data_IF_601263486311
#
_entry.id   IF_601263486311
#
_cell.length_a   1.000
_cell.length_b   1.000
_cell.length_c   1.000
_cell.angle_alpha   90.00
_cell.angle_beta   90.00
_cell.angle_gamma   90.00
#
_symmetry.space_group_name_H-M   'P 1'
#
loop_
_entity.id
_entity.type
_entity.pdbx_description
1 polymer ?
#
# COMPACT_ATOMS: atom_id res chain seq x y z
N UNK A 1 47.96 -1.55 44.46
CA UNK A 1 46.90 -1.49 43.74
C UNK A 1 46.53 -0.24 42.93
N UNK A 2 46.20 -0.84 41.76
CA UNK A 2 45.79 0.25 41.02
C UNK A 2 44.07 0.12 41.42
N UNK A 3 43.88 1.75 41.46
CA UNK A 3 42.55 2.16 41.90
C UNK A 3 41.36 1.21 40.68
N UNK A 4 40.47 0.58 40.43
CA UNK A 4 39.41 -0.05 40.11
C UNK A 4 39.03 1.10 39.20
N UNK A 5 38.26 2.50 39.62
CA UNK A 5 37.99 3.45 38.36
C UNK A 5 38.37 4.80 38.80
N UNK A 6 38.58 5.77 38.49
CA UNK A 6 37.95 7.35 38.61
C UNK A 6 36.98 8.13 39.33
N UNK A 7 37.25 8.94 40.51
CA UNK A 7 35.95 9.72 40.80
C UNK A 7 34.87 10.02 39.87
N UNK A 8 35.75 10.65 38.24
CA UNK A 8 35.07 11.00 37.48
C UNK A 8 34.64 10.32 36.92
N UNK A 9 34.93 9.10 36.37
CA UNK A 9 34.03 7.82 35.75
C UNK A 9 33.16 7.54 36.62
N UNK A 10 33.32 7.32 37.98
CA UNK A 10 32.23 7.04 38.94
C UNK A 10 30.85 7.84 39.28
N UNK A 11 31.20 9.13 38.63
CA UNK A 11 30.15 10.33 39.03
C UNK A 11 29.06 9.93 37.51
N UNK A 12 30.26 10.01 36.60
CA UNK A 12 29.49 9.98 35.07
C UNK A 12 28.65 8.88 35.14
N UNK A 13 29.25 7.38 35.84
CA UNK A 13 28.75 6.00 35.41
C UNK A 13 27.09 6.42 36.24
N UNK A 14 27.29 6.97 37.33
CA UNK A 14 26.32 7.29 38.49
C UNK A 14 25.05 8.29 38.25
N UNK A 15 25.83 9.27 36.71
CA UNK A 15 24.79 10.27 36.31
C UNK A 15 24.10 9.52 35.64
N UNK A 16 24.28 8.24 34.51
CA UNK A 16 23.53 7.70 33.40
C UNK A 16 22.88 6.83 33.90
N UNK A 17 23.22 6.30 35.45
CA UNK A 17 22.38 4.87 35.97
C UNK A 17 20.80 5.70 36.55
N UNK A 18 21.26 7.37 36.30
CA UNK A 18 20.16 7.76 37.14
C UNK A 18 19.12 8.01 35.76
N UNK A 19 19.65 8.59 34.78
CA UNK A 19 19.13 8.67 33.52
C UNK A 19 19.31 7.76 32.31
N UNK A 20 19.12 6.25 33.07
CA UNK A 20 18.98 5.46 32.10
C UNK A 20 18.05 4.67 31.18
N UNK A 21 18.56 4.12 30.03
CA UNK A 21 18.01 3.89 29.00
C UNK A 21 16.76 3.57 29.62
N UNK A 22 15.33 3.66 28.76
CA UNK A 22 14.06 3.21 28.83
C UNK A 22 13.74 2.92 27.12
N UNK A 23 13.67 1.52 27.17
CA UNK A 23 13.25 0.45 25.83
C UNK A 23 11.78 0.67 25.61
N UNK A 24 11.31 0.98 26.84
CA UNK A 24 9.25 0.57 26.81
C UNK A 24 8.90 1.96 27.41
N UNK A 25 7.63 2.42 26.44
CA UNK A 25 7.04 1.65 25.57
C UNK A 25 7.73 1.32 24.35
N UNK A 26 7.46 0.45 23.46
CA UNK A 26 7.93 0.24 21.83
C UNK A 26 7.41 1.39 21.24
N UNK A 27 8.42 2.05 20.55
CA UNK A 27 8.11 3.03 19.80
C UNK A 27 7.06 3.05 19.03
N UNK A 28 6.41 2.20 18.28
CA UNK A 28 5.05 1.99 17.73
C UNK A 28 4.00 2.34 18.85
N UNK A 29 4.05 2.51 19.47
CA UNK A 29 2.34 2.52 20.57
C UNK A 29 2.15 4.13 20.74
N UNK A 30 0.66 4.32 20.47
CA UNK A 30 0.60 5.62 21.16
C UNK A 30 0.78 6.81 21.77
N UNK A 31 1.81 6.02 22.88
CA UNK A 31 2.34 6.59 24.00
C UNK A 31 3.50 7.11 23.36
N UNK A 32 4.58 6.35 22.48
CA UNK A 32 5.57 7.42 22.18
C UNK A 32 5.21 7.94 21.01
N UNK A 33 4.10 7.46 20.16
CA UNK A 33 3.98 8.14 18.53
C UNK A 33 3.49 9.38 18.91
N UNK A 34 2.28 9.68 19.92
CA UNK A 34 1.72 10.60 19.96
C UNK A 34 2.46 12.34 20.22
N UNK A 35 3.38 11.58 21.19
CA UNK A 35 3.86 13.33 21.97
C UNK A 35 5.25 13.69 21.24
N UNK A 36 5.93 12.52 20.39
CA UNK A 36 6.98 12.76 19.68
C UNK A 36 6.76 13.51 18.66
N UNK A 37 5.91 12.57 17.32
CA UNK A 37 5.53 12.55 16.47
C UNK A 37 4.05 12.85 15.85
N UNK A 38 3.04 13.24 17.03
CA UNK A 38 2.07 14.04 16.55
C UNK A 38 1.07 13.77 16.21
N UNK A 39 1.09 12.15 16.07
CA UNK A 39 0.05 11.11 15.89
C UNK A 39 0.29 9.47 15.93
N UNK A 40 -0.90 8.89 16.50
CA UNK A 40 -0.20 7.08 16.05
C UNK A 40 0.23 6.61 14.92
N UNK A 41 1.41 6.91 13.78
CA UNK A 41 1.39 6.43 12.22
C UNK A 41 1.30 5.07 12.46
N UNK A 42 1.27 4.60 11.12
CA UNK A 42 1.29 3.36 11.11
C UNK A 42 -0.10 2.18 10.59
N UNK A 43 -0.04 1.22 10.17
CA UNK A 43 -0.95 0.56 9.80
C UNK A 43 -0.78 -1.34 10.66
N UNK A 44 -1.52 -1.70 11.00
CA UNK A 44 -1.55 -3.04 11.90
C UNK A 44 -2.41 -4.02 11.18
N UNK A 45 -3.32 -3.53 10.57
CA UNK A 45 -4.61 -4.32 9.42
C UNK A 45 -4.96 -3.18 8.21
N UNK A 46 -5.80 -4.30 7.54
CA UNK A 46 -6.28 -3.32 5.83
C UNK A 46 -7.41 -2.89 6.17
N UNK A 47 -8.30 -3.21 7.28
CA UNK A 47 -9.73 -2.72 7.19
C UNK A 47 -10.40 -1.64 8.10
N UNK A 48 -9.60 -1.40 9.82
CA UNK A 48 -9.69 -0.90 10.49
C UNK A 48 -10.06 0.67 10.28
N UNK A 49 -10.56 1.74 10.80
CA UNK A 49 -10.92 2.83 9.87
C UNK A 49 -9.94 3.57 9.45
N UNK A 50 -9.51 3.78 8.62
CA UNK A 50 -8.62 4.55 8.06
C UNK A 50 -9.00 5.77 8.40
N UNK A 51 -7.58 6.16 8.86
CA UNK A 51 -8.02 7.94 9.23
C UNK A 51 -6.57 8.49 8.16
N UNK A 52 -5.59 8.45 7.74
CA UNK A 52 -4.86 8.90 6.85
C UNK A 52 -4.21 8.22 5.52
N UNK A 53 -3.93 8.61 4.58
CA UNK A 53 -3.83 7.84 3.20
C UNK A 53 -2.88 8.92 2.23
N UNK A 54 -1.87 8.46 2.03
CA UNK A 54 -1.20 9.54 0.57
C UNK A 54 -1.44 9.11 -0.58
N UNK A 55 -1.65 10.20 -1.39
CA UNK A 55 -2.13 9.97 -2.83
C UNK A 55 -1.44 11.27 -3.37
N UNK A 56 -1.34 10.72 -4.79
CA UNK A 56 -1.08 11.89 -6.00
C UNK A 56 -2.31 12.14 -6.88
N UNK A 57 -2.47 13.51 -7.10
CA UNK A 57 -3.43 13.93 -7.95
C UNK A 57 -2.46 14.20 -9.19
N UNK A 58 -2.82 13.33 -10.51
CA UNK A 58 -2.27 13.57 -11.63
C UNK A 58 -2.05 14.65 -12.51
N UNK A 59 -1.05 14.46 -12.96
CA UNK A 59 -0.65 16.44 -13.39
C UNK A 59 0.17 16.10 -14.71
N UNK A 60 1.63 17.02 -14.41
CA UNK A 60 2.42 17.72 -15.64
C UNK A 60 3.17 16.04 -16.26
N UNK A 61 3.41 15.10 -15.38
CA UNK A 61 3.88 13.87 -15.68
C UNK A 61 3.32 13.06 -16.78
N UNK A 62 1.63 13.36 -16.88
CA UNK A 62 1.07 12.34 -17.99
C UNK A 62 1.51 13.10 -19.27
N UNK A 63 2.16 14.07 -19.25
CA UNK A 63 2.77 14.81 -21.06
C UNK A 63 4.01 13.92 -21.54
N UNK A 64 4.60 13.11 -20.86
CA UNK A 64 5.13 11.70 -21.60
C UNK A 64 4.35 10.52 -22.46
N UNK A 65 3.35 10.40 -22.39
CA UNK A 65 2.64 9.50 -23.02
C UNK A 65 2.29 10.40 -24.47
N UNK A 66 3.00 9.80 -25.66
CA UNK A 66 2.82 10.06 -27.03
C UNK A 66 1.80 9.28 -27.26
N UNK A 67 0.89 9.35 -28.78
CA UNK A 67 0.38 8.70 -29.56
C UNK A 67 1.30 7.86 -30.22
N UNK A 68 1.88 6.81 -29.36
CA UNK A 68 2.42 5.69 -29.96
C UNK A 68 1.96 4.13 -29.51
N UNK A 69 0.97 4.08 -30.55
CA UNK A 69 0.19 2.16 -30.44
C UNK A 69 1.19 1.12 -29.93
N UNK A 70 0.61 -0.24 -29.30
CA UNK A 70 1.31 -1.12 -29.24
C UNK A 70 0.49 -1.95 -29.76
N UNK A 71 0.49 -2.16 -31.20
CA UNK A 71 -0.91 -2.99 -31.71
C UNK A 71 -1.24 -4.87 -31.04
N UNK A 72 0.02 -5.26 -31.04
CA UNK A 72 0.01 -6.35 -30.33
C UNK A 72 -0.43 -6.57 -29.06
N UNK A 73 -0.14 -6.02 -28.13
CA UNK A 73 -0.63 -6.05 -26.75
C UNK A 73 -1.31 -4.89 -26.23
N UNK A 74 -1.80 -3.70 -26.96
CA UNK A 74 -2.93 -3.19 -26.53
C UNK A 74 -2.25 -1.96 -25.84
N UNK A 75 -3.02 -0.69 -26.32
CA UNK A 75 -2.28 0.32 -25.56
C UNK A 75 -1.44 1.21 -26.46
N UNK A 76 -0.50 1.89 -25.54
CA UNK A 76 0.68 3.33 -25.80
C UNK A 76 1.82 2.83 -24.70
N UNK A 77 3.18 2.92 -25.92
CA UNK A 77 4.25 2.98 -25.49
C UNK A 77 5.11 3.18 -26.12
N UNK A 78 6.63 3.49 -25.18
CA UNK A 78 7.66 3.68 -25.82
C UNK A 78 8.62 2.86 -24.63
N UNK A 79 9.35 1.68 -25.27
CA UNK A 79 10.29 1.13 -24.49
C UNK A 79 11.95 1.91 -24.61
N UNK A 80 11.77 2.61 -25.92
CA UNK A 80 13.20 3.21 -25.07
C UNK A 80 12.83 4.45 -24.70
N UNK A 81 12.43 5.48 -24.96
CA UNK A 81 12.03 6.46 -24.05
C UNK A 81 11.34 6.06 -22.33
N UNK A 82 11.29 4.55 -22.16
CA UNK A 82 10.86 4.32 -20.89
C UNK A 82 9.33 4.58 -20.62
N UNK A 83 8.23 4.75 -21.47
CA UNK A 83 6.93 5.08 -20.51
C UNK A 83 5.63 4.25 -21.57
N UNK A 84 4.90 4.01 -20.70
CA UNK A 84 3.42 3.17 -21.31
C UNK A 84 2.52 3.36 -20.56
N UNK A 85 1.21 3.42 -21.36
CA UNK A 85 -0.27 3.49 -20.88
C UNK A 85 -0.77 2.30 -21.43
N UNK A 86 -1.93 1.25 -20.36
CA UNK A 86 -2.50 0.12 -21.22
C UNK A 86 -3.75 0.58 -21.31
N UNK A 87 -4.34 1.74 -20.82
CA UNK A 87 -5.60 1.79 -21.25
C UNK A 87 -5.64 1.91 -22.99
N UNK A 88 -6.69 1.54 -23.83
CA UNK A 88 -6.99 1.63 -25.33
C UNK A 88 -7.07 2.99 -25.69
N UNK A 89 -7.31 3.72 -25.26
CA UNK A 89 -7.52 5.33 -25.37
C UNK A 89 -6.13 6.02 -24.43
N UNK A 90 -6.09 7.70 -25.07
CA UNK A 90 -5.14 7.69 -24.57
C UNK A 90 -5.61 8.62 -23.21
N UNK A 91 -4.70 8.68 -22.24
CA UNK A 91 -4.87 9.49 -21.11
C UNK A 91 -5.79 10.83 -21.15
N UNK A 92 -6.49 10.91 -20.50
CA UNK A 92 -7.63 12.47 -20.45
C UNK A 92 -7.24 12.94 -18.91
N UNK A 93 -6.21 13.97 -18.78
CA UNK A 93 -5.56 14.28 -17.77
C UNK A 93 -6.99 15.58 -17.02
N UNK A 94 -7.50 16.10 -17.81
CA UNK A 94 -8.57 16.72 -17.19
C UNK A 94 -9.77 15.33 -16.50
N UNK A 95 -9.81 14.38 -17.12
CA UNK A 95 -10.66 13.37 -16.50
C UNK A 95 -10.23 12.74 -15.75
N UNK A 96 -9.23 12.36 -15.30
CA UNK A 96 -8.34 11.45 -14.07
C UNK A 96 -8.64 12.42 -13.10
N UNK A 97 -7.85 14.05 -13.31
CA UNK A 97 -8.19 15.16 -12.48
C UNK A 97 -9.72 15.21 -11.26
N UNK A 98 -10.62 14.82 -12.25
CA UNK A 98 -11.92 15.06 -11.82
C UNK A 98 -12.12 13.78 -10.84
N UNK A 99 -11.90 12.44 -11.44
CA UNK A 99 -12.13 11.08 -11.17
C UNK A 99 -11.08 11.39 -9.55
N UNK A 100 -9.92 11.52 -9.28
CA UNK A 100 -9.18 12.19 -8.60
C UNK A 100 -9.75 12.76 -7.52
N UNK A 101 -10.56 14.12 -7.91
CA UNK A 101 -10.79 14.66 -6.63
C UNK A 101 -12.37 14.52 -6.50
N UNK A 102 -12.87 13.64 -7.08
CA UNK A 102 -14.22 13.09 -6.24
C UNK A 102 -13.88 12.07 -5.74
N UNK A 103 -12.70 11.08 -5.70
CA UNK A 103 -12.14 10.25 -4.80
C UNK A 103 -12.04 10.78 -3.52
N UNK A 104 -11.02 11.55 -3.61
CA UNK A 104 -10.46 12.36 -2.57
C UNK A 104 -11.52 13.15 -1.54
N UNK A 105 -12.63 13.82 -2.08
CA UNK A 105 -13.99 14.08 -1.65
C UNK A 105 -14.35 12.90 -0.93
N UNK A 106 -14.60 11.78 -1.29
CA UNK A 106 -15.26 10.66 -0.60
C UNK A 106 -14.38 10.19 0.64
N UNK A 107 -13.48 10.40 0.07
CA UNK A 107 -12.59 10.19 1.70
C UNK A 107 -12.20 10.97 2.57
N UNK A 108 -12.13 12.32 2.22
CA UNK A 108 -12.28 13.23 3.27
C UNK A 108 -14.18 13.01 3.67
N UNK A 109 -14.93 13.10 3.37
CA UNK A 109 -16.38 12.51 3.77
C UNK A 109 -16.45 11.53 4.82
N UNK A 110 -15.62 10.67 4.13
CA UNK A 110 -15.71 9.10 5.59
C UNK A 110 -14.34 9.46 6.68
N UNK A 111 -13.57 10.98 6.92
CA UNK A 111 -12.97 11.42 7.73
C UNK A 111 -11.31 10.93 8.03
N UNK A 112 -11.23 10.81 6.74
CA UNK A 112 -9.85 10.27 6.35
C UNK A 112 -9.19 11.79 5.88
N UNK A 113 -7.91 11.84 6.40
CA UNK A 113 -7.21 12.80 6.11
C UNK A 113 -6.15 12.40 4.92
N UNK A 114 -6.08 13.27 4.05
CA UNK A 114 -5.71 12.87 2.31
C UNK A 114 -4.38 13.63 2.27
N UNK A 115 -3.40 13.32 2.24
CA UNK A 115 -1.70 13.93 2.55
C UNK A 115 -1.49 13.60 0.64
N UNK A 116 -0.75 14.45 -0.18
CA UNK A 116 -0.72 14.37 -0.84
C UNK A 116 0.95 14.58 -1.35
N UNK A 117 1.32 13.94 -2.42
CA UNK A 117 2.78 13.96 -2.76
C UNK A 117 2.38 15.28 -3.83
N UNK A 118 3.23 16.52 -3.56
CA UNK A 118 3.28 17.92 -3.86
C UNK A 118 3.42 17.54 -5.24
N UNK A 119 4.59 16.82 -6.19
CA UNK A 119 4.53 16.80 -7.32
C UNK A 119 5.67 15.50 -7.69
N UNK A 120 5.00 14.92 -8.60
CA UNK A 120 5.56 13.70 -9.29
C UNK A 120 7.12 13.73 -9.51
N UNK A 121 7.65 12.93 -9.82
CA UNK A 121 9.32 12.50 -10.10
C UNK A 121 9.20 12.95 -11.63
N UNK A 122 10.36 13.52 -12.46
CA UNK A 122 10.29 13.75 -13.70
C UNK A 122 10.40 12.68 -14.51
N UNK A 123 8.78 12.13 -15.35
CA UNK A 123 8.64 11.47 -16.32
C UNK A 123 7.95 10.38 -15.76
N UNK A 124 7.59 10.43 -14.08
CA UNK A 124 7.07 9.34 -13.56
C UNK A 124 5.65 9.04 -13.59
N UNK A 125 5.25 8.95 -14.74
CA UNK A 125 3.64 8.60 -14.88
C UNK A 125 2.79 7.78 -14.54
N UNK A 126 3.00 7.19 -13.33
CA UNK A 126 2.59 6.12 -12.62
C UNK A 126 2.20 6.49 -11.20
N UNK A 127 2.96 8.11 -10.66
CA UNK A 127 3.07 8.60 -9.48
C UNK A 127 1.62 8.44 -8.58
N UNK A 128 0.74 8.38 -9.26
CA UNK A 128 -0.67 8.36 -8.93
C UNK A 128 -1.16 7.20 -8.03
N UNK A 129 -0.13 5.71 -8.36
CA UNK A 129 -0.50 4.83 -8.05
C UNK A 129 0.72 4.66 -6.54
N UNK A 130 0.54 5.77 -5.43
CA UNK A 130 1.04 5.84 -4.24
C UNK A 130 1.05 4.35 -3.49
N UNK A 131 0.41 3.21 -3.62
CA UNK A 131 0.43 2.19 -2.77
C UNK A 131 1.74 1.25 -3.28
N UNK A 132 2.25 1.75 -4.57
CA UNK A 132 3.50 0.36 -5.52
C UNK A 132 4.70 1.33 -4.41
N UNK A 133 4.69 2.53 -3.83
CA UNK A 133 5.77 3.50 -3.58
C UNK A 133 6.06 3.02 -2.16
N UNK A 134 4.67 2.85 -1.13
CA UNK A 134 4.52 2.90 0.20
C UNK A 134 3.77 1.44 0.68
N UNK A 135 4.81 1.02 1.96
CA UNK A 135 3.97 0.28 3.09
C UNK A 135 3.33 0.94 4.02
N UNK A 136 2.44 1.08 4.77
CA UNK A 136 2.11 1.44 6.37
C UNK A 136 2.29 0.27 7.18
N UNK A 137 3.04 0.07 8.19
CA UNK A 137 3.49 -0.47 9.08
C UNK A 137 3.21 -0.21 10.55
N UNK A 138 3.38 -0.94 11.91
CA UNK A 138 2.82 -0.11 12.86
C UNK A 138 3.99 0.21 13.28
N UNK A 139 3.51 2.04 13.90
CA UNK A 139 4.71 2.97 14.26
C UNK A 139 5.00 4.14 12.30
N UNK A 140 4.83 3.60 11.29
CA UNK A 140 4.94 4.26 10.10
C UNK A 140 5.20 3.50 8.83
N UNK A 141 6.03 3.93 7.79
CA UNK A 141 6.38 3.48 6.56
C UNK A 141 7.30 2.81 6.20
N UNK A 142 7.69 1.80 5.06
CA UNK A 142 8.51 1.47 4.08
C UNK A 142 8.34 2.53 3.16
N UNK A 143 9.47 3.01 2.67
CA UNK A 143 9.86 3.17 1.19
C UNK A 143 9.82 2.49 0.55
N UNK A 144 9.44 1.80 -0.74
CA UNK A 144 9.45 0.75 -1.30
C UNK A 144 10.54 0.73 -2.37
N UNK A 145 11.14 -0.16 -3.63
CA UNK A 145 11.70 -0.05 -4.72
C UNK A 145 11.07 -0.61 -6.02
N UNK A 146 10.82 0.30 -6.67
CA UNK A 146 9.45 -0.08 -7.76
C UNK A 146 10.13 -0.81 -8.83
N UNK A 147 10.01 -2.08 -9.42
CA UNK A 147 10.73 -3.18 -10.07
C UNK A 147 10.69 -2.07 -11.54
N UNK A 148 9.78 -1.94 -11.89
CA UNK A 148 9.76 -1.05 -13.56
C UNK A 148 10.59 -0.33 -13.41
N UNK A 149 11.56 -0.02 -14.44
CA UNK A 149 13.14 1.18 -14.84
C UNK A 149 12.15 2.70 -14.88
N UNK A 150 11.05 2.39 -15.82
CA UNK A 150 10.41 3.35 -16.27
C UNK A 150 9.65 4.60 -14.46
N UNK A 151 9.91 3.40 -13.41
CA UNK A 151 9.00 3.90 -12.17
C UNK A 151 10.30 4.02 -11.00
N UNK A 152 11.64 4.54 -11.60
CA UNK A 152 12.80 4.69 -11.01
C UNK A 152 12.59 5.97 -10.20
N UNK A 153 12.63 6.89 -9.53
CA UNK A 153 12.61 8.16 -9.20
C UNK A 153 11.27 8.52 -8.01
N UNK A 154 10.16 7.65 -8.02
CA UNK A 154 8.27 7.58 -7.95
C UNK A 154 9.34 7.61 -6.16
N UNK A 155 9.75 6.99 -5.84
CA UNK A 155 10.20 7.27 -4.43
C UNK A 155 10.76 8.09 -3.74
N UNK A 156 11.53 9.19 -4.58
CA UNK A 156 11.84 10.47 -3.82
C UNK A 156 10.58 11.51 -3.26
N UNK A 157 9.72 12.01 -4.58
CA UNK A 157 8.76 12.76 -3.92
C UNK A 157 8.03 11.88 -2.49
N UNK A 158 7.71 10.38 -3.02
CA UNK A 158 6.94 10.00 -1.28
C UNK A 158 7.72 9.89 -0.35
N UNK A 159 9.14 9.83 -0.66
CA UNK A 159 9.60 10.12 0.86
C UNK A 159 9.46 11.50 1.31
N UNK A 160 9.82 12.90 0.67
CA UNK A 160 9.38 13.98 1.17
C UNK A 160 8.33 14.13 1.59
N UNK A 161 6.74 13.85 0.78
CA UNK A 161 6.00 13.68 1.52
C UNK A 161 5.57 13.47 2.85
N UNK A 162 6.32 11.97 2.96
CA UNK A 162 6.12 11.38 4.02
C UNK A 162 6.57 12.05 5.36
N UNK A 163 7.98 12.99 5.13
CA UNK A 163 8.65 13.71 5.61
C UNK A 163 8.30 14.58 6.15
N UNK A 164 7.37 15.58 5.43
CA UNK A 164 6.78 16.82 5.15
C UNK A 164 5.26 16.23 6.72
N UNK A 165 4.76 15.41 6.30
CA UNK A 165 3.69 15.08 7.15
C UNK A 165 3.91 14.78 8.18
N UNK A 166 5.21 14.41 8.54
CA UNK A 166 5.83 14.04 10.16
C UNK A 166 5.49 12.50 10.38
N UNK A 167 5.35 11.30 9.45
CA UNK A 167 5.36 10.33 9.51
C UNK A 167 6.37 9.34 9.13
N UNK A 168 6.88 8.26 10.18
CA UNK A 168 8.33 8.08 10.40
C UNK A 168 8.14 6.86 9.51
N UNK A 169 9.59 6.84 9.11
CA UNK A 169 9.53 6.01 7.69
C UNK A 169 11.35 4.82 8.51
N UNK A 170 10.66 3.43 8.39
CA UNK A 170 11.27 2.71 9.68
C UNK A 170 11.92 1.96 7.93
N UNK A 171 12.45 1.54 7.40
CA UNK A 171 13.32 1.07 6.08
C UNK A 171 12.71 1.87 4.65
N UNK A 172 13.64 2.02 4.09
CA UNK A 172 13.82 1.87 2.36
C UNK A 172 14.12 0.81 1.99
N UNK A 173 13.35 0.23 0.81
CA UNK A 173 13.84 -1.00 0.26
C UNK A 173 15.27 -0.85 -0.74
N UNK A 174 16.32 -1.56 -0.69
CA UNK A 174 17.77 -1.19 -0.95
C UNK A 174 18.49 -2.29 -2.13
N UNK A 175 19.25 -1.69 -2.86
CA UNK A 175 20.20 -2.71 -3.38
C UNK A 175 19.43 -3.31 -4.45
N UNK A 176 19.69 -4.84 -4.56
CA UNK A 176 19.42 -5.15 -5.59
C UNK A 176 17.76 -6.18 -5.41
N UNK A 177 17.19 -5.67 -4.02
CA UNK A 177 15.80 -5.79 -4.24
C UNK A 177 14.90 -4.97 -4.74
N UNK A 178 14.12 -5.38 -5.40
CA UNK A 178 12.52 -5.19 -5.87
C UNK A 178 10.95 -5.12 -4.73
N UNK A 179 10.64 -4.27 -4.32
CA UNK A 179 9.55 -4.58 -3.63
C UNK A 179 8.73 -3.42 -4.15
N UNK A 180 7.26 -4.10 -4.38
CA UNK A 180 5.91 -2.74 -5.00
C UNK A 180 4.91 -2.76 -3.68
N UNK A 181 4.37 -1.78 -2.79
CA UNK A 181 3.58 -1.97 -2.08
C UNK A 181 1.96 -3.09 -2.30
N UNK A 182 2.03 -2.74 -3.60
CA UNK A 182 0.65 -3.57 -4.60
C UNK A 182 0.64 -5.07 -3.94
N UNK A 183 1.80 -5.59 -3.66
CA UNK A 183 2.48 -7.03 -3.20
C UNK A 183 2.33 -7.39 -1.66
N UNK A 184 1.79 -6.38 -0.91
CA UNK A 184 1.49 -6.10 -0.02
C UNK A 184 -0.20 -6.57 0.92
N UNK A 185 -0.25 -7.10 1.54
CA UNK A 185 -1.69 -7.12 2.40
C UNK A 185 -1.41 -7.58 4.06
N UNK A 186 -1.88 -6.73 4.82
CA UNK A 186 -2.22 -7.02 5.73
C UNK A 186 -3.38 -8.31 6.17
N UNK A 187 -3.19 -9.55 6.63
CA UNK A 187 -4.43 -10.10 7.48
C UNK A 187 -5.23 -10.33 8.50
N UNK A 188 -3.82 -9.57 9.59
CA UNK A 188 -4.75 -9.18 11.13
C UNK A 188 -2.98 -8.40 11.73
N UNK A 189 -3.53 -8.37 12.80
CA UNK A 189 -1.81 -7.43 13.79
C UNK A 189 -1.28 -8.17 13.90
N UNK A 190 -0.84 -9.22 13.53
CA UNK A 190 0.24 -10.25 13.45
C UNK A 190 0.83 -11.01 12.38
N UNK A 191 -0.25 -10.89 11.15
CA UNK A 191 0.02 -11.76 9.93
C UNK A 191 -0.32 -10.67 8.95
N UNK A 192 1.01 -10.23 8.22
CA UNK A 192 1.26 -9.82 6.68
C UNK A 192 0.95 -10.53 5.50
N UNK A 193 1.10 -10.66 4.25
CA UNK A 193 1.12 -12.07 3.19
C UNK A 193 2.28 -10.91 1.93
N UNK A 194 2.66 -11.36 1.26
CA UNK A 194 3.38 -10.42 0.22
C UNK A 194 3.62 -11.77 -0.97
N UNK A 195 3.20 -10.65 -2.13
CA UNK A 195 3.79 -11.83 -3.35
C UNK A 195 5.42 -11.75 -3.75
N UNK A 196 5.58 -13.38 -4.17
CA UNK A 196 6.73 -13.36 -5.16
C UNK A 196 6.36 -12.90 -6.56
N UNK A 197 6.89 -12.30 -6.92
CA UNK A 197 6.60 -12.05 -8.42
C UNK A 197 7.90 -11.01 -9.19
N UNK A 198 7.62 -10.83 -10.43
CA UNK A 198 7.78 -9.57 -11.40
C UNK A 198 8.21 -8.38 -10.62
N UNK A 199 7.58 -7.82 -9.16
CA UNK A 199 7.64 -6.67 -8.43
C UNK A 199 8.20 -6.87 -7.79
N UNK A 200 8.04 -8.05 -6.88
CA UNK A 200 8.46 -8.15 -5.63
C UNK A 200 9.46 -9.64 -5.43
N UNK A 201 11.27 -9.49 -5.64
CA UNK A 201 11.92 -10.28 -5.83
C UNK A 201 12.34 -10.82 -4.43
N UNK A 202 12.79 -12.14 -4.04
CA UNK A 202 13.48 -12.87 -3.08
C UNK A 202 13.98 -11.73 -2.37
N UNK A 203 14.81 -11.11 -2.60
CA UNK A 203 15.82 -9.77 -1.54
C UNK A 203 15.01 -8.96 -0.91
N UNK A 204 13.82 -8.26 -2.16
CA UNK A 204 12.84 -7.04 -1.55
C UNK A 204 11.98 -7.85 -0.72
N UNK A 205 11.64 -9.28 -0.90
CA UNK A 205 11.06 -9.92 0.50
C UNK A 205 11.32 -10.15 1.32
N UNK A 206 12.88 -10.30 1.40
CA UNK A 206 13.52 -10.58 2.85
C UNK A 206 14.05 -9.38 3.53
N UNK A 207 14.26 -8.34 2.70
CA UNK A 207 14.00 -7.20 3.50
C UNK A 207 12.87 -6.54 4.19
N UNK A 208 11.49 -6.68 3.54
CA UNK A 208 10.27 -6.36 4.20
C UNK A 208 9.98 -7.72 5.72
N UNK A 209 10.38 -8.86 5.42
CA UNK A 209 10.55 -9.82 6.38
C UNK A 209 11.15 -9.14 7.79
N UNK A 210 12.38 -8.56 7.05
CA UNK A 210 13.05 -8.49 8.40
C UNK A 210 12.64 -7.73 8.93
N UNK A 211 12.05 -6.48 8.36
CA UNK A 211 11.08 -5.20 8.81
C UNK A 211 10.18 -5.78 10.10
N UNK A 212 9.39 -6.17 9.68
CA UNK A 212 8.48 -6.87 10.05
C UNK A 212 8.39 -7.83 11.39
N UNK A 213 9.50 -8.51 10.74
CA UNK A 213 10.17 -9.64 12.33
C UNK A 213 10.05 -8.79 13.30
N UNK A 214 10.95 -7.43 13.26
CA UNK A 214 11.28 -6.01 14.48
C UNK A 214 9.83 -5.97 15.08
N UNK A 215 8.54 -6.05 14.50
CA UNK A 215 7.51 -5.40 14.62
C UNK A 215 6.71 -6.43 15.01
N UNK A 216 7.05 -8.09 15.37
CA UNK A 216 6.57 -9.59 15.29
C UNK A 216 5.23 -9.45 14.62
N UNK A 217 5.32 -9.45 13.47
CA UNK A 217 4.39 -9.74 12.25
C UNK A 217 5.55 -10.38 11.45
N UNK A 218 4.24 -11.66 10.98
CA UNK A 218 5.04 -12.77 9.87
C UNK A 218 4.29 -12.22 9.13
N UNK A 219 5.46 -12.54 7.86
CA UNK A 219 4.82 -12.81 6.10
C UNK A 219 5.25 -13.94 5.59
N UNK A 220 4.03 -13.79 4.92
CA UNK A 220 3.03 -15.44 4.18
C UNK A 220 3.86 -14.72 2.97
N UNK A 221 4.22 -15.90 2.04
CA UNK A 221 4.55 -15.48 0.85
C UNK A 221 3.94 -16.06 -0.38
N UNK A 222 3.29 -15.73 -1.17
CA UNK A 222 2.55 -16.19 -2.18
C UNK A 222 3.37 -15.79 -3.60
N UNK A 223 3.54 -17.17 -4.04
CA UNK A 223 3.91 -17.08 -5.70
C UNK A 223 2.93 -16.82 -6.44
N UNK A 224 3.27 -15.41 -7.47
CA UNK A 224 1.82 -15.26 -8.07
C UNK A 224 1.91 -15.52 -9.78
N UNK A 225 1.13 -16.37 -10.18
CA UNK A 225 1.12 -16.51 -11.49
C UNK A 225 2.09 -16.01 -12.87
N UNK A 226 2.84 -16.33 -13.62
CA UNK A 226 2.96 -15.88 -14.86
C UNK A 226 3.89 -14.59 -14.77
N UNK A 227 3.56 -13.05 -15.38
CA UNK A 227 3.52 -12.02 -15.22
C UNK A 227 2.66 -11.25 -13.88
N UNK A 228 1.79 -11.83 -13.49
CA UNK A 228 0.85 -11.18 -12.42
C UNK A 228 1.78 -10.38 -11.85
N UNK A 229 1.60 -9.23 -11.08
CA UNK A 229 2.26 -8.15 -10.21
C UNK A 229 2.03 -8.13 -8.93
N UNK A 230 1.13 -7.98 -8.24
CA UNK A 230 0.85 -8.18 -7.19
C UNK A 230 -0.66 -8.72 -6.59
N UNK A 231 -0.51 -8.67 -5.52
CA UNK A 231 -1.64 -9.56 -4.61
C UNK A 231 -2.88 -8.62 -4.41
N UNK A 232 -3.11 -7.52 -4.53
CA UNK A 232 -4.28 -5.80 -4.66
C UNK A 232 -4.98 -6.53 -5.63
N UNK A 233 -4.47 -7.24 -6.86
CA UNK A 233 -5.08 -7.96 -8.02
C UNK A 233 -6.16 -9.02 -7.67
N UNK A 234 -5.45 -9.71 -6.77
CA UNK A 234 -6.35 -11.44 -6.41
C UNK A 234 -6.69 -11.64 -5.00
N UNK A 235 -6.17 -11.02 -3.56
CA UNK A 235 -6.81 -10.77 -2.43
C UNK A 235 -6.87 -9.28 -1.73
N UNK A 236 -8.01 -8.95 -1.36
CA UNK A 236 -7.86 -8.12 -0.35
C UNK A 236 -8.68 -8.41 1.02
N UNK A 237 -8.54 -7.45 1.74
CA UNK A 237 -9.36 -7.59 2.90
C UNK A 237 -10.36 -6.78 2.68
N UNK A 238 -11.90 -7.06 3.21
CA UNK A 238 -13.19 -6.01 3.49
C UNK A 238 -13.26 -5.89 4.07
N UNK A 239 -13.39 -7.10 5.32
CA UNK A 239 -13.73 -6.59 6.96
C UNK A 239 -13.15 -7.91 7.94
N UNK A 240 -12.86 -7.61 8.99
CA UNK A 240 -11.74 -8.46 9.73
C UNK A 240 -12.07 -10.07 9.77
N UNK A 241 -12.95 -10.48 9.33
CA UNK A 241 -12.74 -11.74 8.92
C UNK A 241 -13.27 -11.97 7.28
N UNK A 242 -13.28 -11.25 6.57
CA UNK A 242 -14.21 -11.36 5.18
C UNK A 242 -12.81 -10.52 4.34
N UNK A 243 -12.92 -11.31 3.21
CA UNK A 243 -11.81 -11.32 1.78
C UNK A 243 -12.44 -11.07 0.13
N UNK A 244 -12.33 -10.36 -0.21
CA UNK A 244 -12.61 -10.79 -1.70
C UNK A 244 -11.27 -11.24 -2.78
N UNK A 245 -11.56 -12.06 -3.20
CA UNK A 245 -10.59 -13.03 -3.88
C UNK A 245 -10.62 -13.48 -5.36
N UNK A 246 -9.81 -13.47 -5.87
CA UNK A 246 -9.62 -14.00 -7.30
C UNK A 246 -8.93 -15.71 -7.04
N UNK A 247 -9.84 -16.51 -6.97
CA UNK A 247 -9.00 -18.11 -7.06
C UNK A 247 -8.46 -18.65 -8.36
N UNK A 248 -8.70 -17.82 -9.71
CA UNK A 248 -8.14 -18.21 -10.37
C UNK A 248 -6.11 -17.93 -10.28
N UNK A 249 -6.09 -17.04 -9.51
CA UNK A 249 -4.52 -16.00 -9.62
C UNK A 249 -3.87 -16.81 -8.22
N UNK A 250 -5.04 -16.64 -7.15
CA UNK A 250 -4.25 -17.21 -6.23
C UNK A 250 -4.07 -19.14 -5.73
N UNK A 251 -3.03 -19.32 -5.34
CA UNK A 251 -2.75 -20.37 -5.10
C UNK A 251 -3.33 -20.95 -4.31
N UNK A 252 -3.53 -22.53 -4.37
CA UNK A 252 -4.33 -23.41 -3.76
C UNK A 252 -4.12 -23.56 -2.34
N UNK A 253 -2.35 -23.35 -1.26
CA UNK A 253 -2.27 -23.68 -0.38
C UNK A 253 -2.59 -22.23 0.53
N UNK A 254 -2.73 -21.24 -0.03
CA UNK A 254 -2.55 -20.13 0.09
C UNK A 254 -4.61 -19.65 0.71
N UNK A 255 -5.24 -20.59 -0.68
CA UNK A 255 -6.58 -20.33 -0.18
C UNK A 255 -7.20 -21.30 1.05
N UNK A 256 -6.11 -22.68 0.94
CA UNK A 256 -6.49 -23.52 2.17
C UNK A 256 -5.93 -22.45 3.80
N UNK A 257 -5.20 -22.21 3.92
CA UNK A 257 -4.94 -21.30 4.60
C UNK A 257 -6.14 -20.17 4.73
N UNK A 258 -6.37 -19.30 4.43
CA UNK A 258 -7.40 -18.42 4.26
C UNK A 258 -8.42 -18.87 5.34
N UNK A 259 -9.34 -20.13 4.49
CA UNK A 259 -10.18 -21.14 5.18
C UNK A 259 -9.72 -21.44 6.64
N UNK A 260 -8.42 -22.31 6.81
CA UNK A 260 -8.68 -22.70 8.20
C UNK A 260 -8.25 -21.32 9.09
N UNK A 261 -7.55 -20.19 8.67
CA UNK A 261 -7.60 -19.24 9.40
C UNK A 261 -9.77 -18.92 9.84
N UNK A 262 -10.36 -19.28 9.07
CA UNK A 262 -11.60 -18.67 9.07
C UNK A 262 -12.07 -17.69 8.43
N UNK A 263 -11.14 -17.04 7.35
CA UNK A 263 -11.40 -16.21 6.45
C UNK A 263 -12.61 -16.14 5.37
N UNK A 264 -13.86 -15.82 5.56
CA UNK A 264 -14.87 -15.88 4.71
C UNK A 264 -14.02 -15.67 3.58
N UNK A 265 -14.26 -15.81 2.02
CA UNK A 265 -13.61 -15.63 0.74
C UNK A 265 -15.23 -15.07 -0.14
N UNK A 266 -15.00 -13.89 -0.44
CA UNK A 266 -16.40 -13.29 -1.50
C UNK A 266 -15.26 -13.50 -3.00
N UNK A 267 -15.61 -15.07 -3.49
CA UNK A 267 -14.87 -14.77 -4.99
C UNK A 267 -15.50 -14.15 -6.18
N UNK A 268 -14.38 -13.32 -6.77
CA UNK A 268 -14.33 -12.59 -7.31
C UNK A 268 -15.57 -13.16 -8.99
N UNK A 269 -16.44 -12.57 -9.55
CA UNK A 269 -17.48 -13.30 -10.47
C UNK A 269 -16.13 -13.21 -12.21
N UNK A 270 -16.52 -14.09 -12.58
CA UNK A 270 -15.77 -14.11 -13.95
C UNK A 270 -15.95 -12.95 -15.20
N UNK A 271 -16.90 -12.28 -14.54
CA UNK A 271 -17.86 -10.73 -15.76
C UNK A 271 -16.52 -9.83 -14.90
N UNK A 272 -16.41 -9.91 -13.57
CA UNK A 272 -15.70 -8.62 -13.08
C UNK A 272 -14.30 -8.48 -13.23
N UNK A 273 -13.24 -7.51 -13.29
CA UNK A 273 -12.10 -7.36 -14.06
C UNK A 273 -11.52 -7.46 -12.40
N UNK A 274 -9.94 -7.21 -12.53
CA UNK A 274 -9.22 -7.52 -11.14
C UNK A 274 -9.60 -5.77 -10.68
N UNK A 275 -10.01 -4.72 -11.24
CA UNK A 275 -10.42 -3.32 -10.81
C UNK A 275 -11.59 -3.61 -9.93
N UNK A 276 -12.69 -4.79 -10.17
CA UNK A 276 -13.32 -4.75 -9.20
C UNK A 276 -13.06 -4.91 -8.12
N UNK A 277 -11.95 -5.54 -8.01
CA UNK A 277 -11.56 -6.20 -6.50
C UNK A 277 -10.45 -5.27 -5.56
N UNK A 278 -10.01 -4.26 -6.63
CA UNK A 278 -8.96 -3.36 -6.36
C UNK A 278 -9.69 -2.61 -5.44
N UNK A 279 -10.34 -2.42 -4.65
CA UNK A 279 -11.27 -1.33 -3.71
C UNK A 279 -10.28 -1.12 -2.33
N UNK A 280 -10.71 -0.35 -1.62
CA UNK A 280 -10.50 0.55 -0.34
C UNK A 280 -10.95 0.35 0.42
N UNK A 281 -10.89 -0.83 1.82
CA UNK A 281 -12.04 -0.34 3.23
C UNK A 281 -11.19 0.57 3.83
N UNK A 282 -12.96 1.59 4.03
CA UNK A 282 -12.55 2.80 4.94
C UNK A 282 -12.85 2.72 6.27
N UNK A 283 -13.52 1.24 6.55
CA UNK A 283 -13.72 0.73 8.15
C UNK A 283 -14.09 -0.74 7.63
N UNK A 284 -13.58 -1.61 8.75
CA UNK A 284 -14.53 -2.67 9.16
C UNK A 284 -15.86 -2.97 8.18
N UNK A 285 -15.80 -4.15 7.08
CA UNK A 285 -17.07 -4.20 6.19
C UNK A 285 -17.76 -2.67 5.42
N UNK A 286 -16.78 -1.74 5.37
CA UNK A 286 -17.07 -0.45 4.78
C UNK A 286 -16.05 0.01 3.71
N UNK A 287 -16.52 -0.15 2.36
CA UNK A 287 -15.27 -0.34 1.33
C UNK A 287 -16.08 0.59 0.30
N UNK A 288 -14.65 1.64 -0.44
CA UNK A 288 -14.84 2.37 -1.82
C UNK A 288 -14.80 1.20 -2.92
N UNK A 289 -15.53 1.01 -3.94
CA UNK A 289 -15.10 0.52 -4.70
C UNK A 289 -15.77 0.98 -5.84
N UNK A 290 -15.57 0.57 -7.14
CA UNK A 290 -15.63 0.84 -8.87
C UNK A 290 -17.09 0.84 -8.74
N UNK A 291 -17.68 1.59 -9.74
CA UNK A 291 -19.12 1.23 -10.42
C UNK A 291 -19.57 0.29 -10.92
N UNK A 292 -18.75 -0.57 -11.77
CA UNK A 292 -18.71 -1.36 -12.81
C UNK A 292 -18.48 -2.39 -12.27
N UNK A 293 -18.84 -2.69 -11.04
CA UNK A 293 -19.19 -4.09 -10.45
C UNK A 293 -20.36 -5.08 -11.18
N UNK A 294 -20.26 -6.21 -10.97
CA UNK A 294 -21.32 -7.16 -12.02
C UNK A 294 -22.65 -7.44 -10.75
N UNK A 295 -23.81 -7.44 -11.26
CA UNK A 295 -24.88 -7.79 -10.13
C UNK A 295 -24.46 -8.67 -9.07
N UNK A 296 -24.15 -10.15 -9.86
CA UNK A 296 -23.70 -11.03 -9.05
C UNK A 296 -22.54 -10.80 -8.03
N UNK A 297 -21.48 -9.80 -8.07
CA UNK A 297 -20.35 -9.26 -7.22
C UNK A 297 -20.89 -8.55 -6.18
N UNK A 298 -22.50 -7.41 -6.54
CA UNK A 298 -22.72 -6.34 -5.39
C UNK A 298 -23.64 -7.53 -4.64
N UNK A 299 -24.50 -8.76 -5.00
CA UNK A 299 -25.12 -9.86 -4.33
C UNK A 299 -24.91 -10.01 -3.58
N UNK A 300 -23.37 -10.49 -3.88
CA UNK A 300 -22.64 -11.44 -2.80
C UNK A 300 -21.63 -10.53 -1.80
N UNK A 301 -21.98 -9.59 -1.97
CA UNK A 301 -20.89 -7.95 -1.35
C UNK A 301 -22.38 -7.96 -0.08
N UNK A 302 -23.03 -7.81 -0.59
CA UNK A 302 -24.58 -7.56 0.30
C UNK A 302 -25.08 -8.70 1.39
N UNK A 303 -24.73 -9.93 0.88
CA UNK A 303 -25.18 -11.04 1.50
C UNK A 303 -24.03 -11.22 2.50
N UNK A 304 -22.61 -10.11 2.10
CA UNK A 304 -21.64 -10.75 3.40
C UNK A 304 -21.62 -9.55 4.15
N UNK A 305 -22.92 -8.49 3.90
CA UNK A 305 -22.77 -7.30 5.18
C UNK A 305 -22.07 -6.44 4.13
N UNK A 306 -21.61 -6.29 3.64
CA UNK A 306 -19.74 -5.19 3.05
C UNK A 306 -20.99 -3.92 2.48
N UNK A 307 -20.73 -2.68 3.00
CA UNK A 307 -21.17 -1.75 2.70
C UNK A 307 -20.52 -1.07 1.65
N UNK A 308 -21.30 -0.85 0.41
CA UNK A 308 -20.23 -0.30 -1.01
C UNK A 308 -20.47 1.26 -1.14
N UNK A 309 -19.54 1.67 -0.74
CA UNK A 309 -19.47 3.56 -1.11
C UNK A 309 -18.52 3.53 -3.21
N UNK A 310 -19.89 3.69 -3.89
CA UNK A 310 -19.27 3.96 -5.14
C UNK A 310 -18.44 5.00 -5.64
N UNK A 311 -17.52 4.59 -6.64
CA UNK A 311 -16.57 5.87 -7.37
C UNK A 311 -15.84 5.78 -8.55
N UNK A 312 -16.41 6.18 -9.69
CA UNK A 312 -16.17 6.55 -10.84
C UNK A 312 -15.09 6.90 -10.87
N UNK A 313 -13.81 5.36 -11.24
CA UNK A 313 -12.50 5.90 -11.66
C UNK A 313 -11.64 5.55 -12.87
N UNK A 314 -12.36 5.02 -13.84
CA UNK A 314 -12.37 4.29 -15.09
C UNK A 314 -11.16 4.78 -15.81
N UNK A 315 -11.52 5.67 -15.72
CA UNK A 315 -10.44 7.18 -16.69
C UNK A 315 -8.81 6.97 -16.06
N UNK A 316 -8.38 6.51 -14.72
CA UNK A 316 -7.23 6.51 -14.07
C UNK A 316 -6.79 4.97 -14.20
N UNK A 317 -8.17 4.19 -13.83
CA UNK A 317 -8.10 2.88 -14.07
C UNK A 317 -7.06 2.35 -15.52
N UNK A 318 -7.71 2.96 -16.60
CA UNK A 318 -7.03 2.86 -17.71
C UNK A 318 -5.11 2.90 -17.95
N UNK A 319 -4.65 3.64 -16.81
CA UNK A 319 -3.13 4.17 -16.48
C UNK A 319 -3.08 2.48 -15.88
N UNK A 320 -3.63 1.43 -15.78
CA UNK A 320 -3.29 0.07 -15.29
C UNK A 320 -3.30 -0.38 -13.37
N UNK A 321 -4.23 0.60 -12.83
CA UNK A 321 -4.25 0.65 -11.43
C UNK A 321 -5.51 1.48 -11.02
N UNK A 322 -6.03 0.73 -9.73
CA UNK A 322 -7.47 0.71 -9.07
C UNK A 322 -7.30 2.30 -7.99
N UNK A 323 -8.34 2.23 -7.23
CA UNK A 323 -8.81 2.51 -6.33
C UNK A 323 -7.61 2.39 -5.25
N UNK A 324 -7.67 0.72 -5.06
CA UNK A 324 -6.10 0.47 -3.58
C UNK A 324 -4.99 1.12 -4.11
N UNK A 325 -4.70 0.67 -5.79
CA UNK A 325 -3.51 1.13 -5.91
C UNK A 325 -3.13 2.76 -5.96
N UNK A 326 -4.03 3.39 -6.20
CA UNK A 326 -3.76 5.15 -5.65
C UNK A 326 -3.88 5.57 -4.19
N UNK A 327 -3.62 4.63 -3.31
CA UNK A 327 -3.78 4.59 -1.88
C UNK A 327 -2.83 3.98 -1.37
N UNK A 328 -1.68 4.95 -0.32
CA UNK A 328 -0.94 4.20 0.76
C UNK A 328 -1.88 4.55 1.79
N UNK A 329 -2.24 3.85 2.35
CA UNK A 329 -2.77 4.02 3.94
C UNK A 329 -1.73 4.27 5.19
N UNK A 330 -1.52 5.29 5.82
CA UNK A 330 -0.37 5.81 6.74
C UNK A 330 -0.70 5.77 7.95
N UNK A 331 -2.36 5.39 8.39
CA UNK A 331 -3.18 5.81 9.83
C UNK A 331 -4.24 4.60 9.63
N UNK A 332 -4.65 3.67 10.29
CA UNK A 332 -5.30 2.82 10.39
C UNK A 332 -5.76 2.62 12.18
N UNK A 333 -7.17 2.64 12.29
CA UNK A 333 -7.22 1.94 13.75
C UNK A 333 -6.68 0.43 13.89
N UNK A 334 -6.41 0.36 15.05
CA UNK A 334 -6.56 -1.12 15.43
C UNK A 334 -7.67 -1.98 15.83
N UNK A 335 -7.26 -3.10 15.37
CA UNK A 335 -8.58 -4.02 15.64
C UNK A 335 -8.27 -5.20 16.29
#
# INVERSE_FOLDING_TARGET
MSTAMSDNEYRENKFFSIFGSVPEPGFDTAEEQIPVWGRHWGCSNDVGKLRAVLMHRPGDELSVVENKPMPEVGGFGDPEKGWYWMGRTMPDLPAMQRAHDEFTSLLRSEGVDVILVDKAAPGAMKQIYTRDSVIGIPGGAIVTRLARRVRRGEELPVTRALAKAGCPILGTIHGAAVFEGGGFAFIDAKTAVCTVSIACNPEGVRQVESILAGLGVTLIKVPMPGYRIHIDGAFIMVDVETAIVNVNELPYPFIEYLEKRGIKMIELPPEDSAMSLNCLAVAPGRVIMHGSRSKRLADRLDAAGITVLTCNYETVELGGGGLHCSTAPLIRDPI
#
